data_IF_733033155042
#
_entry.id   IF_733033155042
#
_cell.length_a   1.000
_cell.length_b   1.000
_cell.length_c   1.000
_cell.angle_alpha   90.00
_cell.angle_beta   90.00
_cell.angle_gamma   90.00
#
_symmetry.space_group_name_H-M   'P 1'
#
loop_
_entity.id
_entity.type
_entity.pdbx_description
1 polymer ?
#
# COMPACT_ATOMS: atom_id res chain seq x y z
N UNK A 1 11.63 3.14 -13.71
CA UNK A 1 10.70 4.44 -12.95
C UNK A 1 9.83 4.33 -12.14
N UNK A 2 9.35 4.37 -11.28
CA UNK A 2 8.07 4.50 -10.32
C UNK A 2 7.51 5.49 -11.01
N UNK A 3 7.74 6.73 -11.41
CA UNK A 3 7.33 7.45 -12.70
C UNK A 3 6.47 6.94 -13.38
N UNK A 4 7.43 5.97 -14.29
CA UNK A 4 6.20 5.28 -15.37
C UNK A 4 5.27 4.33 -14.82
N UNK A 5 3.77 4.32 -15.52
CA UNK A 5 3.24 3.73 -14.95
C UNK A 5 3.03 2.38 -16.02
N UNK A 6 3.20 1.07 -15.56
CA UNK A 6 3.37 0.05 -16.21
C UNK A 6 1.92 -1.05 -16.40
N UNK A 7 1.05 -1.41 -16.78
CA UNK A 7 0.11 -2.38 -17.03
C UNK A 7 0.85 -4.20 -16.28
N UNK A 8 2.11 -4.48 -16.73
CA UNK A 8 2.41 -5.75 -15.75
C UNK A 8 2.50 -5.54 -14.99
N UNK A 9 2.97 -4.29 -14.12
CA UNK A 9 3.42 -4.31 -13.02
C UNK A 9 2.30 -3.59 -11.93
N UNK A 10 0.88 -3.34 -12.66
CA UNK A 10 -0.10 -2.90 -12.09
C UNK A 10 -0.84 -4.47 -11.48
N UNK A 11 -0.89 -5.01 -12.74
CA UNK A 11 -1.01 -6.63 -12.40
C UNK A 11 -0.63 -7.56 -11.28
N UNK A 12 0.97 -7.60 -11.71
CA UNK A 12 1.41 -7.97 -10.50
C UNK A 12 1.15 -7.42 -8.93
N UNK A 13 1.25 -5.93 -8.83
CA UNK A 13 0.91 -5.14 -7.65
C UNK A 13 -0.59 -5.57 -7.58
N UNK A 14 -1.53 -5.84 -8.38
CA UNK A 14 -2.77 -6.21 -7.74
C UNK A 14 -2.70 -7.76 -6.78
N UNK A 15 -1.78 -8.66 -7.39
CA UNK A 15 -1.35 -9.74 -6.96
C UNK A 15 -0.85 -9.88 -5.45
N UNK A 16 0.03 -8.65 -5.27
CA UNK A 16 0.12 -8.05 -4.23
C UNK A 16 -0.65 -8.34 -3.51
N UNK A 17 -1.92 -6.77 -3.64
CA UNK A 17 -2.47 -6.40 -2.66
C UNK A 17 -3.81 -7.69 -2.43
N UNK A 18 -3.71 -8.06 -3.39
CA UNK A 18 -4.95 -9.94 -2.77
C UNK A 18 -3.99 -10.76 -2.13
N UNK A 19 -2.93 -10.85 -2.07
CA UNK A 19 -2.52 -11.87 -1.41
C UNK A 19 -2.10 -11.45 -0.07
N UNK A 20 -2.36 -10.30 0.40
CA UNK A 20 -2.52 -9.75 1.74
C UNK A 20 -4.06 -10.37 2.14
N UNK A 21 -5.18 -11.00 1.69
CA UNK A 21 -6.30 -10.61 1.87
C UNK A 21 -6.56 -12.34 1.80
N UNK A 22 -8.08 -13.05 2.55
CA UNK A 22 -8.34 -14.28 2.22
C UNK A 22 -9.59 -14.64 1.36
N UNK A 23 -10.24 -15.67 1.27
CA UNK A 23 -10.81 -16.06 0.73
C UNK A 23 -12.31 -15.76 1.82
N UNK A 24 -13.40 -15.56 1.86
CA UNK A 24 -14.50 -15.00 1.82
C UNK A 24 -15.37 -16.47 2.79
N UNK A 25 -14.50 -17.47 2.68
CA UNK A 25 -15.62 -19.17 3.19
C UNK A 25 -14.78 -19.52 4.30
N UNK A 26 -14.12 -18.94 4.96
CA UNK A 26 -13.21 -19.85 6.42
C UNK A 26 -13.65 -18.82 7.23
N UNK A 27 -13.56 -19.73 8.55
CA UNK A 27 -13.83 -18.42 9.73
C UNK A 27 -12.96 -18.26 9.91
N UNK A 28 -13.18 -17.05 11.10
CA UNK A 28 -12.14 -15.88 11.08
C UNK A 28 -10.48 -15.61 11.45
N UNK A 29 -10.56 -16.73 11.94
CA UNK A 29 -8.64 -17.30 12.84
C UNK A 29 -8.18 -17.88 11.28
N UNK A 30 -8.98 -18.54 10.53
CA UNK A 30 -8.61 -19.31 9.54
C UNK A 30 -8.31 -18.28 8.17
N UNK A 31 -9.03 -16.99 8.31
CA UNK A 31 -9.19 -15.65 7.28
C UNK A 31 -7.80 -15.44 7.64
N UNK A 32 -7.11 -15.40 8.45
CA UNK A 32 -5.69 -14.62 9.20
C UNK A 32 -4.92 -15.26 8.74
N UNK A 33 -4.85 -16.96 9.26
CA UNK A 33 -3.56 -17.75 8.54
C UNK A 33 -3.73 -17.97 7.38
N UNK A 34 -4.62 -17.62 6.63
CA UNK A 34 -4.50 -17.69 5.22
C UNK A 34 -3.96 -16.60 4.68
N UNK A 35 -4.62 -15.43 4.55
CA UNK A 35 -3.73 -14.20 3.97
C UNK A 35 -2.32 -14.62 4.22
N UNK A 36 -1.92 -14.84 5.12
CA UNK A 36 -0.53 -14.85 5.73
C UNK A 36 0.35 -15.67 4.47
N UNK A 37 -0.41 -17.29 5.07
CA UNK A 37 0.09 -18.37 3.78
C UNK A 37 -0.04 -17.45 2.25
N UNK A 38 -0.97 -16.71 2.16
CA UNK A 38 -1.01 -16.50 0.34
C UNK A 38 0.08 -15.35 0.47
N UNK A 39 0.19 -14.75 1.23
CA UNK A 39 1.41 -13.67 0.84
C UNK A 39 2.73 -14.44 0.86
N UNK A 40 2.62 -15.22 1.80
CA UNK A 40 4.06 -16.07 1.92
C UNK A 40 4.23 -16.67 0.53
N UNK A 41 3.40 -17.34 -0.13
CA UNK A 41 3.08 -18.30 -1.14
C UNK A 41 3.49 -17.12 -2.37
N UNK A 42 2.83 -16.39 -2.43
CA UNK A 42 3.18 -15.13 -3.41
C UNK A 42 4.65 -14.59 -3.35
N UNK A 43 4.97 -14.14 -2.18
CA UNK A 43 6.28 -13.99 -2.06
C UNK A 43 7.56 -14.88 -2.86
N UNK A 44 7.08 -16.20 -1.88
CA UNK A 44 8.33 -17.11 -2.61
C UNK A 44 8.12 -17.80 -4.12
N UNK A 45 7.22 -17.69 -4.77
CA UNK A 45 6.90 -17.93 -6.07
C UNK A 45 7.73 -16.22 -7.24
N UNK A 46 7.41 -15.43 -6.40
CA UNK A 46 7.81 -13.97 -6.89
C UNK A 46 9.31 -14.28 -6.36
N UNK A 47 9.67 -14.81 -5.83
CA UNK A 47 11.43 -15.37 -5.75
C UNK A 47 12.02 -14.05 -4.15
N UNK A 48 11.51 -13.67 -3.96
CA UNK A 48 11.12 -12.96 -2.45
C UNK A 48 12.05 -13.73 -1.23
N UNK A 49 13.04 -13.36 -0.41
CA UNK A 49 13.30 -14.10 0.83
C UNK A 49 13.15 -13.05 1.92
N UNK A 50 13.48 -13.34 3.08
CA UNK A 50 12.70 -12.87 4.59
C UNK A 50 11.82 -12.33 4.80
N UNK A 51 10.76 -13.03 4.41
CA UNK A 51 9.39 -12.58 4.28
C UNK A 51 8.75 -12.38 5.69
N UNK A 52 8.39 -11.48 6.38
CA UNK A 52 8.04 -11.44 7.50
C UNK A 52 6.58 -10.67 7.81
N UNK A 53 6.11 -10.89 8.63
CA UNK A 53 4.76 -10.37 8.82
C UNK A 53 4.05 -9.43 10.35
N UNK A 54 3.91 -8.69 9.99
CA UNK A 54 3.36 -8.08 12.11
C UNK A 54 2.45 -9.04 12.90
N UNK A 55 2.07 -9.30 13.87
CA UNK A 55 1.56 -9.80 14.44
C UNK A 55 0.07 -9.62 14.27
N UNK A 56 -0.62 -8.39 13.47
CA UNK A 56 -2.32 -7.71 12.69
C UNK A 56 -2.25 -9.09 11.94
N UNK A 57 -1.51 -10.04 11.47
CA UNK A 57 -1.52 -10.80 9.81
C UNK A 57 -1.97 -12.16 10.58
N UNK A 58 -1.98 -12.63 11.85
CA UNK A 58 -2.35 -13.54 12.65
C UNK A 58 -2.49 -13.52 13.99
N UNK A 59 -3.08 -12.10 14.31
CA UNK A 59 -3.76 -12.36 15.36
C UNK A 59 -5.12 -11.24 14.94
N UNK A 60 -5.99 -11.39 15.78
CA UNK A 60 -7.57 -10.71 15.59
C UNK A 60 -6.76 -8.76 15.11
N UNK A 61 -7.79 -8.26 14.96
CA UNK A 61 -7.67 -6.86 14.39
C UNK A 61 -8.00 -6.34 16.05
N UNK A 62 -7.07 -5.24 16.08
CA UNK A 62 -8.25 -4.36 17.15
C UNK A 62 -8.28 -2.85 16.50
N UNK A 63 -9.18 -1.84 16.93
CA UNK A 63 -9.21 -0.26 16.63
C UNK A 63 -7.95 -0.19 15.65
N UNK A 64 -7.71 0.39 15.10
CA UNK A 64 -6.55 0.97 13.86
C UNK A 64 -6.01 0.48 13.52
N UNK A 65 -5.38 -1.06 13.98
CA UNK A 65 -4.30 -2.09 13.88
C UNK A 65 -4.65 -2.17 12.18
N UNK A 66 -3.63 -2.52 11.78
CA UNK A 66 -3.13 -2.98 10.76
C UNK A 66 -2.08 -3.91 9.82
N UNK A 67 -2.59 -5.21 9.06
CA UNK A 67 -1.80 -6.11 8.84
C UNK A 67 -0.48 -5.55 7.88
N UNK A 68 0.51 -6.06 7.73
CA UNK A 68 2.12 -5.84 6.82
C UNK A 68 2.77 -6.85 7.09
N UNK A 69 2.58 -7.12 5.31
CA UNK A 69 3.67 -7.42 5.07
C UNK A 69 5.14 -7.46 4.84
N UNK A 70 6.43 -7.78 4.41
CA UNK A 70 7.16 -7.62 3.53
C UNK A 70 7.96 -8.36 3.12
N UNK A 71 8.68 -8.49 2.26
CA UNK A 71 9.07 -9.75 1.86
C UNK A 71 10.90 -8.93 0.78
N UNK A 72 11.91 -8.91 0.84
CA UNK A 72 13.13 -8.72 -0.04
C UNK A 72 13.98 -9.23 -0.74
N UNK A 73 14.50 -9.23 -1.84
CA UNK A 73 15.08 -9.97 -2.46
C UNK A 73 16.37 -8.81 -3.52
N UNK A 74 17.80 -8.68 -3.54
CA UNK A 74 18.46 -8.42 -4.62
C UNK A 74 18.08 -8.74 -5.81
N UNK A 75 18.09 -7.40 -6.20
CA UNK A 75 18.00 -6.90 -8.11
C UNK A 75 19.19 -6.48 -8.09
N UNK A 76 19.18 -6.70 -9.49
CA UNK A 76 20.39 -5.80 -10.59
C UNK A 76 19.51 -5.28 -11.88
N UNK A 77 19.99 -4.18 -11.95
CA UNK A 77 19.48 -3.18 -13.41
C UNK A 77 20.80 -2.38 -14.00
N UNK A 78 20.24 -1.89 -14.92
CA UNK A 78 21.48 -0.92 -15.35
C UNK A 78 21.93 0.49 -14.49
N UNK A 79 21.29 0.50 -13.39
CA UNK A 79 21.33 1.56 -12.15
C UNK A 79 22.38 0.67 -11.39
N UNK A 80 22.97 -0.50 -11.30
CA UNK A 80 23.58 -1.69 -10.43
C UNK A 80 22.63 -2.31 -9.63
N UNK A 81 23.33 -3.02 -7.76
CA UNK A 81 22.52 -3.39 -7.16
C UNK A 81 21.88 -3.18 -6.39
N UNK A 82 20.41 -3.60 -5.95
CA UNK A 82 19.37 -2.83 -5.37
C UNK A 82 18.65 -3.69 -4.42
N UNK A 83 18.47 -3.57 -3.18
CA UNK A 83 17.53 -4.74 -2.76
C UNK A 83 16.01 -4.22 -2.64
N UNK A 84 15.17 -4.82 -3.55
CA UNK A 84 14.19 -4.62 -3.74
C UNK A 84 13.41 -5.45 -2.42
N UNK A 85 12.07 -4.51 -2.12
CA UNK A 85 11.52 -4.65 -0.90
C UNK A 85 9.87 -4.93 -1.43
N UNK A 86 8.90 -5.72 -1.30
CA UNK A 86 7.78 -5.32 -1.39
C UNK A 86 7.29 -5.49 0.03
N UNK A 87 5.98 -4.38 -0.11
CA UNK A 87 4.92 -4.60 1.15
C UNK A 87 3.30 -4.29 0.57
N UNK A 88 3.06 -5.43 1.31
CA UNK A 88 1.58 -6.05 0.82
C UNK A 88 1.33 -5.26 2.42
N UNK A 89 0.03 -4.46 2.07
CA UNK A 89 -1.16 -4.16 3.18
C UNK A 89 -2.51 -5.01 3.33
N UNK A 90 -2.55 -5.72 4.26
CA UNK A 90 -3.71 -5.92 4.46
C UNK A 90 -5.05 -5.06 4.50
N UNK A 91 -6.12 -4.81 3.86
CA UNK A 91 -7.17 -4.07 4.30
C UNK A 91 -8.67 -4.83 4.85
N UNK A 92 -8.32 -6.20 5.23
CA UNK A 92 -9.50 -6.45 5.59
C UNK A 92 -9.27 -7.22 6.83
N UNK A 93 -10.77 -6.27 7.07
CA UNK A 93 -11.24 -6.75 9.03
C UNK A 93 -12.68 -6.03 9.39
N UNK A 94 -13.48 -5.47 7.79
CA UNK A 94 -14.43 -4.35 8.66
C UNK A 94 -14.75 -4.00 9.44
N UNK A 95 -15.28 -5.00 10.52
CA UNK A 95 -16.05 -4.96 11.92
C UNK A 95 -14.83 -3.92 12.90
N UNK A 96 -13.89 -4.80 13.23
CA UNK A 96 -12.71 -3.96 14.07
C UNK A 96 -12.04 -2.63 13.79
N UNK A 97 -11.58 -2.63 12.57
CA UNK A 97 -11.24 -1.35 11.61
C UNK A 97 -11.54 -0.94 11.21
N UNK A 98 -12.88 -0.47 11.21
CA UNK A 98 -13.98 0.46 10.47
C UNK A 98 -14.35 1.23 11.63
N UNK A 99 -14.13 1.26 12.77
CA UNK A 99 -13.69 2.21 13.95
C UNK A 99 -13.44 3.33 13.45
N UNK A 100 -12.05 3.49 12.48
CA UNK A 100 -10.90 4.21 12.62
C UNK A 100 -11.63 4.81 11.01
N UNK A 101 -11.98 4.52 9.98
CA UNK A 101 -12.62 4.62 8.90
C UNK A 101 -13.80 6.27 9.10
N UNK A 102 -14.49 5.92 10.71
CA UNK A 102 -15.36 7.39 11.10
C UNK A 102 -14.39 8.20 11.38
N UNK A 103 -13.30 8.56 11.45
CA UNK A 103 -11.91 9.43 12.25
C UNK A 103 -11.56 10.47 11.56
N UNK A 104 -12.07 11.24 11.82
CA UNK A 104 -11.29 12.86 11.32
C UNK A 104 -11.02 13.31 12.30
N UNK A 105 -9.15 13.55 11.61
CA UNK A 105 -8.60 14.15 12.49
C UNK A 105 -8.51 15.53 12.58
N UNK A 106 -7.94 15.97 14.02
CA UNK A 106 -8.05 17.42 14.53
C UNK A 106 -6.60 18.35 13.58
N UNK A 107 -5.92 17.27 12.29
CA UNK A 107 -4.54 17.97 11.55
C UNK A 107 -5.03 18.01 10.46
N UNK A 108 -6.23 17.70 10.14
CA UNK A 108 -7.01 17.73 8.59
C UNK A 108 -6.49 16.00 7.81
N UNK A 109 -5.71 14.90 8.30
CA UNK A 109 -5.70 14.50 7.58
C UNK A 109 -6.77 12.93 8.03
N UNK A 110 -6.92 12.15 7.65
CA UNK A 110 -7.82 10.99 7.81
C UNK A 110 -7.25 10.33 9.18
N UNK A 111 -7.72 10.38 10.28
CA UNK A 111 -6.95 9.86 11.60
C UNK A 111 -6.49 8.42 11.52
N UNK A 112 -7.22 7.98 11.00
CA UNK A 112 -7.22 6.00 10.98
C UNK A 112 -6.36 5.86 9.74
N UNK A 113 -6.25 6.69 8.39
CA UNK A 113 -5.10 6.12 7.99
C UNK A 113 -3.72 6.51 8.23
N UNK A 114 -3.75 7.75 8.62
CA UNK A 114 -2.13 8.60 9.55
C UNK A 114 -1.79 7.28 9.96
N UNK A 115 -2.92 7.29 11.08
CA UNK A 115 -2.18 5.78 11.77
C UNK A 115 -2.19 4.32 11.43
N UNK A 116 -2.53 3.91 10.55
CA UNK A 116 -2.16 2.70 9.74
C UNK A 116 -0.78 3.65 8.54
N UNK A 117 -0.92 4.44 8.41
CA UNK A 117 0.74 4.62 7.45
C UNK A 117 1.52 4.75 8.49
N UNK A 118 1.71 5.44 9.63
CA UNK A 118 2.59 5.54 10.31
C UNK A 118 3.21 3.93 10.79
N UNK A 119 2.12 3.50 11.05
CA UNK A 119 2.20 1.65 11.68
C UNK A 119 2.95 1.30 10.52
N UNK A 120 2.92 1.20 9.11
CA UNK A 120 3.61 0.84 8.30
C UNK A 120 4.80 1.20 8.16
N UNK A 121 5.39 2.54 8.17
CA UNK A 121 6.59 3.21 8.52
C UNK A 121 7.48 2.16 9.70
N UNK A 122 7.13 2.49 10.39
CA UNK A 122 7.59 1.95 11.56
C UNK A 122 8.43 0.32 11.45
N UNK A 123 7.17 -0.40 10.96
CA UNK A 123 7.31 -1.69 10.75
C UNK A 123 8.48 -1.94 9.77
N UNK A 124 8.48 -1.40 8.43
CA UNK A 124 9.20 -1.49 7.36
C UNK A 124 10.30 -0.89 7.63
N UNK A 125 11.14 0.22 8.87
CA UNK A 125 12.14 0.65 9.12
C UNK A 125 12.86 -0.62 9.94
N UNK A 126 12.04 -1.59 11.08
CA UNK A 126 12.08 -2.16 12.00
C UNK A 126 12.64 -3.98 11.06
N UNK A 127 11.70 -3.75 9.57
CA UNK A 127 11.81 -5.03 9.42
C UNK A 127 13.37 -4.58 8.10
N UNK A 128 13.82 -3.20 8.10
CA UNK A 128 14.79 -2.72 7.61
C UNK A 128 16.29 -3.03 8.15
N UNK A 129 16.00 -2.69 9.53
CA UNK A 129 17.22 -3.23 10.83
C UNK A 129 17.18 -4.71 10.97
N UNK A 130 16.15 -4.97 11.26
CA UNK A 130 16.36 -7.00 11.45
C UNK A 130 17.11 -7.64 10.44
N UNK A 131 16.58 -7.31 9.03
CA UNK A 131 17.28 -8.21 8.24
C UNK A 131 18.53 -7.25 7.82
N UNK A 132 19.29 -6.56 7.98
CA UNK A 132 20.54 -6.01 7.89
C UNK A 132 20.41 -5.49 6.53
N UNK A 133 19.48 -4.77 5.94
CA UNK A 133 19.25 -4.24 4.45
C UNK A 133 19.83 -3.21 4.85
N UNK A 134 20.79 -2.91 3.50
CA UNK A 134 21.95 -1.50 3.51
C UNK A 134 22.00 -0.92 2.05
N UNK A 135 22.28 0.29 1.52
CA UNK A 135 22.07 0.60 0.64
C UNK A 135 21.17 0.94 -0.38
N UNK A 136 21.64 0.86 -1.53
CA UNK A 136 19.73 1.03 -2.49
C UNK A 136 19.18 0.27 -2.34
N UNK A 137 17.84 1.10 -1.97
CA UNK A 137 16.71 0.09 -2.09
C UNK A 137 15.36 0.62 -3.36
N UNK A 138 14.74 -0.51 -3.66
CA UNK A 138 13.41 0.01 -4.52
C UNK A 138 12.75 -0.75 -3.23
N UNK A 139 11.25 0.27 -3.20
CA UNK A 139 10.28 -0.33 -2.89
C UNK A 139 8.78 -0.77 -3.51
N UNK A 140 8.29 -1.74 -3.64
CA UNK A 140 7.13 -2.04 -4.22
C UNK A 140 6.15 -2.32 -3.30
N UNK A 141 5.04 -1.23 -2.96
CA UNK A 141 4.05 -0.98 -2.44
C UNK A 141 2.23 -1.21 -2.84
N UNK A 142 1.52 -2.20 -2.60
CA UNK A 142 0.55 -2.05 -2.81
C UNK A 142 -0.39 -2.26 -1.73
N UNK A 143 -1.75 -1.76 -2.15
CA UNK A 143 -2.89 -2.50 -0.90
C UNK A 143 -4.02 -2.17 -1.95
N UNK A 144 -5.32 -2.65 -1.30
CA UNK A 144 -6.61 -2.32 -1.70
C UNK A 144 -7.96 -1.97 -1.10
N UNK A 145 -8.46 -0.65 -1.13
CA UNK A 145 -9.73 -0.62 -0.50
C UNK A 145 -9.06 0.69 0.75
N UNK A 146 -9.44 0.41 1.96
CA UNK A 146 -8.74 0.87 2.97
C UNK A 146 -6.92 0.86 3.35
N UNK A 147 -6.46 -0.16 2.97
CA UNK A 147 -4.79 -0.62 2.92
C UNK A 147 -4.14 0.18 1.80
N UNK A 148 -5.09 0.40 0.77
CA UNK A 148 -4.80 1.55 -0.39
C UNK A 148 -4.80 2.61 -0.08
N UNK A 149 -5.05 3.57 0.75
CA UNK A 149 -5.35 4.81 1.56
C UNK A 149 -4.26 5.11 2.40
N UNK A 150 -3.83 3.57 2.71
CA UNK A 150 -2.82 3.77 4.00
C UNK A 150 -1.29 3.70 2.86
N UNK A 151 -1.66 2.70 2.35
CA UNK A 151 -0.19 2.56 0.95
C UNK A 151 0.19 3.90 0.30
N UNK A 152 -1.00 4.58 -0.28
CA UNK A 152 -0.84 6.16 -0.53
C UNK A 152 -0.14 6.92 0.18
N UNK A 153 -0.79 7.09 1.48
CA UNK A 153 0.17 8.10 2.34
C UNK A 153 1.46 7.69 2.56
N UNK A 154 1.50 6.47 2.67
CA UNK A 154 2.92 5.50 2.93
C UNK A 154 3.85 6.25 1.75
N UNK A 155 3.56 6.18 0.38
CA UNK A 155 3.97 6.65 -0.66
C UNK A 155 4.35 8.21 -0.66
N UNK A 156 3.54 8.39 -0.04
CA UNK A 156 3.53 10.80 -0.33
C UNK A 156 4.47 10.70 0.76
N UNK A 157 4.51 10.59 2.03
CA UNK A 157 5.57 10.50 2.81
C UNK A 157 6.84 10.00 2.65
N UNK A 158 7.16 8.76 1.53
CA UNK A 158 8.26 8.55 1.12
C UNK A 158 9.07 9.41 0.19
N UNK A 159 7.84 9.72 -0.90
CA UNK A 159 8.29 10.82 -1.99
C UNK A 159 8.62 12.13 -1.71
N UNK A 160 8.26 12.47 -0.28
CA UNK A 160 8.67 14.04 0.52
C UNK A 160 9.78 13.85 1.30
N UNK A 161 10.73 12.89 1.15
CA UNK A 161 11.81 12.23 1.92
C UNK A 161 11.41 11.71 2.88
N UNK A 162 10.88 10.89 3.57
CA UNK A 162 10.88 10.15 4.92
C UNK A 162 11.62 9.51 5.09
N UNK A 163 12.63 9.21 6.16
CA UNK A 163 13.54 8.17 5.75
C UNK A 163 13.25 6.70 5.96
N UNK A 164 14.07 5.73 6.12
CA UNK A 164 14.10 4.41 6.25
C UNK A 164 14.88 3.80 6.90
N UNK A 165 15.47 4.92 7.01
CA UNK A 165 17.19 4.28 8.35
C UNK A 165 18.38 4.72 7.34
N UNK A 166 19.25 5.43 8.37
CA UNK A 166 20.53 5.58 7.84
C UNK A 166 21.01 5.23 7.23
N UNK A 167 21.03 3.67 7.27
CA UNK A 167 21.88 2.87 6.53
C UNK A 167 21.19 2.72 5.07
N UNK A 168 19.89 3.19 4.20
CA UNK A 168 19.07 2.63 3.51
C UNK A 168 18.92 4.45 2.92
N UNK A 169 19.19 4.10 1.09
CA UNK A 169 18.36 5.08 0.24
C UNK A 169 17.29 4.53 -0.83
N UNK A 170 16.61 5.62 -0.63
CA UNK A 170 15.28 5.25 -1.58
C UNK A 170 15.18 6.31 -2.25
N UNK A 171 15.39 6.61 -3.67
CA UNK A 171 15.02 7.52 -4.30
C UNK A 171 13.75 7.47 -4.74
N UNK A 172 12.54 8.63 -5.08
CA UNK A 172 11.43 8.62 -5.45
C UNK A 172 11.21 7.58 -6.78
N UNK A 173 12.37 7.98 -7.70
CA UNK A 173 12.53 6.92 -9.41
C UNK A 173 12.57 5.31 -8.56
N UNK A 174 12.65 5.13 -6.97
CA UNK A 174 12.50 3.92 -7.07
C UNK A 174 11.33 2.82 -6.26
N UNK A 175 10.48 4.40 -6.20
CA UNK A 175 9.33 3.74 -5.11
C UNK A 175 8.08 3.47 -6.35
N UNK A 176 7.54 2.49 -6.54
CA UNK A 176 6.42 1.67 -6.76
C UNK A 176 5.29 1.63 -6.33
N UNK A 177 4.47 2.73 -5.87
CA UNK A 177 3.25 2.75 -5.18
C UNK A 177 2.06 2.13 -6.52
N UNK A 178 1.06 1.17 -5.99
CA UNK A 178 -0.08 0.91 -6.90
C UNK A 178 -1.26 0.16 -6.04
N UNK A 179 -1.69 1.61 -5.85
CA UNK A 179 -2.93 1.80 -4.76
C UNK A 179 -4.44 1.07 -5.46
N UNK A 180 -5.73 0.16 -5.13
CA UNK A 180 -6.28 -0.42 -5.79
C UNK A 180 -7.74 0.22 -4.78
N UNK A 181 -8.64 1.06 -5.60
CA UNK A 181 -9.58 1.99 -5.12
C UNK A 181 -9.38 2.39 -3.89
N UNK A 182 -7.91 3.53 -3.92
CA UNK A 182 -8.04 4.18 -2.70
C UNK A 182 -9.08 4.96 -2.02
N UNK A 183 -9.46 5.06 -1.14
CA UNK A 183 -10.05 6.20 -0.04
C UNK A 183 -9.51 7.42 -0.01
N UNK A 184 -9.88 8.76 0.11
CA UNK A 184 -9.10 9.91 0.17
C UNK A 184 -8.58 10.24 1.44
N UNK A 185 -7.32 9.72 1.67
CA UNK A 185 -6.73 10.18 3.34
C UNK A 185 -5.59 11.66 3.60
N UNK A 186 -5.26 11.88 2.54
CA UNK A 186 -4.54 13.37 2.34
C UNK A 186 -5.37 14.14 2.87
N UNK A 187 -4.88 15.44 3.18
CA UNK A 187 -5.75 16.58 2.63
C UNK A 187 -5.03 17.33 1.18
N UNK A 188 -6.02 18.47 0.67
CA UNK A 188 -5.91 18.70 -0.59
C UNK A 188 -4.36 20.32 -0.83
N UNK A 189 -4.15 20.61 0.54
CA UNK A 189 -2.75 20.90 0.96
C UNK A 189 -1.52 20.30 0.87
N UNK A 190 -1.83 18.94 1.75
CA UNK A 190 -0.96 18.16 1.59
C UNK A 190 -0.34 17.72 0.09
N UNK A 191 -1.27 17.70 -0.85
CA UNK A 191 -1.41 16.99 -2.42
C UNK A 191 -0.74 18.28 -3.30
N UNK A 192 -1.27 19.80 -3.02
CA UNK A 192 -1.30 21.05 -3.63
C UNK A 192 0.49 21.00 -4.12
N UNK A 193 0.14 21.29 -5.49
CA UNK A 193 1.79 22.11 -6.04
C UNK A 193 2.69 21.12 -6.23
N UNK A 194 2.20 19.70 -6.26
CA UNK A 194 2.89 18.53 -7.08
C UNK A 194 2.45 17.33 -6.98
N UNK A 195 3.30 17.41 -8.56
CA UNK A 195 2.28 15.48 -8.85
C UNK A 195 3.30 14.56 -8.36
N UNK A 196 2.44 13.18 -7.60
CA UNK A 196 3.26 12.14 -7.13
C UNK A 196 3.30 11.15 -8.32
N UNK A 197 3.79 11.60 -9.33
CA UNK A 197 3.63 10.22 -10.31
C UNK A 197 3.91 9.08 -10.05
N UNK A 198 4.81 8.66 -9.13
CA UNK A 198 5.21 7.47 -8.50
C UNK A 198 3.89 6.90 -8.14
N UNK A 199 3.15 7.26 -7.68
CA UNK A 199 2.01 6.93 -6.68
C UNK A 199 0.69 6.78 -7.85
N UNK A 200 0.61 5.32 -8.38
CA UNK A 200 -0.82 5.22 -9.55
C UNK A 200 -2.11 4.16 -8.25
N UNK A 201 -3.16 5.47 -8.19
CA UNK A 201 -4.31 4.95 -8.01
C UNK A 201 -4.91 4.66 -9.52
N UNK A 202 -5.85 3.10 -9.03
CA UNK A 202 -6.17 2.64 -10.30
C UNK A 202 -7.92 2.43 -9.12
N UNK A 203 -8.48 3.51 -9.99
CA UNK A 203 -10.02 3.64 -9.30
C UNK A 203 -11.27 3.20 -10.50
N UNK A 204 -11.92 2.74 -9.85
CA UNK A 204 -13.36 2.49 -10.41
C UNK A 204 -14.35 3.48 -10.28
N UNK A 205 -14.60 4.30 -11.07
CA UNK A 205 -15.45 5.50 -11.22
C UNK A 205 -17.23 5.30 -10.39
N UNK A 206 -17.38 4.08 -9.94
CA UNK A 206 -18.74 3.52 -10.07
C UNK A 206 -19.03 2.95 -8.36
N UNK A 207 -17.47 3.16 -7.94
CA UNK A 207 -17.32 2.43 -6.58
C UNK A 207 -17.15 3.28 -5.53
N UNK A 208 -18.48 4.12 -4.63
CA UNK A 208 -18.54 5.36 -3.88
C UNK A 208 -17.40 4.56 -2.85
N UNK A 209 -16.34 3.55 -2.70
CA UNK A 209 -15.42 3.71 -1.56
C UNK A 209 -14.37 4.80 -2.43
N UNK A 210 -14.31 4.99 -3.56
CA UNK A 210 -12.92 6.05 -4.03
C UNK A 210 -12.94 7.29 -3.63
N UNK A 211 -14.38 7.84 -3.01
CA UNK A 211 -14.95 8.84 -2.65
C UNK A 211 -15.01 9.51 -1.24
N UNK A 212 -14.89 8.13 -0.35
CA UNK A 212 -14.88 7.82 0.74
C UNK A 212 -14.07 8.81 1.22
N UNK A 213 -14.15 9.85 2.40
CA UNK A 213 -13.87 11.13 2.89
C UNK A 213 -13.73 12.18 1.50
N UNK A 214 -15.30 13.08 1.90
CA UNK A 214 -15.73 13.91 0.83
C UNK A 214 -14.66 14.62 0.17
N UNK A 215 -14.75 15.09 -1.13
CA UNK A 215 -13.84 16.12 -1.80
C UNK A 215 -14.25 17.08 -1.22
N UNK A 216 -15.59 17.45 -0.85
CA UNK A 216 -16.23 18.88 -0.18
C UNK A 216 -15.77 18.82 1.57
N UNK A 217 -14.78 17.70 2.02
CA UNK A 217 -14.36 18.35 3.15
C UNK A 217 -13.12 18.03 3.59
N UNK A 218 -12.44 18.49 1.99
CA UNK A 218 -11.05 18.83 1.60
C UNK A 218 -10.30 18.14 2.06
N UNK A 219 -10.48 16.56 1.76
CA UNK A 219 -9.62 15.15 1.22
C UNK A 219 -9.53 15.11 0.14
N UNK A 220 -8.33 14.76 -0.35
CA UNK A 220 -7.57 14.05 -1.79
C UNK A 220 -6.65 13.07 -1.57
N UNK A 221 -6.05 12.71 -2.01
CA UNK A 221 -5.08 11.12 -2.30
C UNK A 221 -3.51 11.55 -3.33
N UNK A 222 -2.61 11.35 -2.31
CA UNK A 222 -1.52 11.54 -3.24
C UNK A 222 -1.65 10.91 -4.83
N UNK A 223 -0.56 11.23 -5.77
CA UNK A 223 -0.42 10.82 -6.92
C UNK A 223 -1.34 10.64 -8.13
N UNK A 224 -1.68 9.77 -9.03
CA UNK A 224 -2.37 9.93 -10.21
C UNK A 224 -3.62 8.85 -10.56
N UNK A 225 -4.68 9.37 -10.59
CA UNK A 225 -6.03 8.87 -10.83
C UNK A 225 -5.89 7.84 -12.06
N UNK A 226 -5.97 6.83 -12.33
CA UNK A 226 -6.12 6.03 -13.48
C UNK A 226 -7.36 5.31 -13.60
N UNK A 227 -8.28 5.75 -13.87
CA UNK A 227 -9.77 5.44 -13.78
C UNK A 227 -9.80 3.43 -15.05
N UNK A 228 -10.36 3.01 -14.39
CA UNK A 228 -10.57 1.51 -15.24
C UNK A 228 -11.48 1.76 -15.68
N UNK A 229 -11.87 1.57 -17.20
CA UNK A 229 -13.31 1.06 -18.04
C UNK A 229 -13.91 0.72 -17.14
N UNK A 230 -15.41 1.34 -17.34
CA UNK A 230 -16.64 0.42 -17.11
C UNK A 230 -17.43 -0.30 -18.23
N UNK A 231 -18.62 -1.19 -17.76
CA UNK A 231 -19.61 -1.06 -18.86
C UNK A 231 -20.56 -0.08 -19.37
N UNK A 232 -20.03 0.48 -20.76
CA UNK A 232 -20.36 1.33 -21.66
C UNK A 232 -19.75 2.60 -21.88
N UNK A 233 -18.49 2.62 -21.51
CA UNK A 233 -17.38 3.41 -21.62
C UNK A 233 -16.43 2.54 -23.15
N UNK A 234 -15.80 3.74 -23.84
CA UNK A 234 -15.74 3.48 -25.19
C UNK A 234 -14.16 2.49 -24.92
N UNK A 235 -14.22 2.47 -23.92
CA UNK A 235 -12.48 1.00 -23.60
C UNK A 235 -12.78 -0.02 -23.61
N UNK A 236 -13.85 -0.09 -22.49
CA UNK A 236 -14.08 -1.46 -21.88
C UNK A 236 -14.64 -2.57 -22.84
N UNK A 237 -13.46 -3.58 -22.65
CA UNK A 237 -13.66 -4.61 -23.72
C UNK A 237 -14.46 -5.82 -23.02
N UNK A 238 -15.65 -6.23 -23.89
CA UNK A 238 -16.71 -7.41 -23.21
C UNK A 238 -15.98 -8.80 -23.79
#
# INVERSE_FOLDING_TARGET
SGYTYRQDLAEMSLGLAFAAFSSKDSEYEDQLATSNRNFISFAEQCGFENIRSNKWMTQPAETDSIGINCASKTIRDNGGQYTLIAVGVRGNNYHAEWGGNARLGASGEHAGFAMGRDQVLDYLRAYIAETGITGRVKLWISGYSRSASVANMVGGMLDDGCSLGARVSLSPHDLYCYCYEPPMGATKDEVQGRVYENIHNIVNTNDLVTYVAFDSWDFARYGVDRVVPTKGDANYLN
#
